data_IF_798135853528
#
_entry.id   IF_798135853528
#
_cell.length_a   1.000
_cell.length_b   1.000
_cell.length_c   1.000
_cell.angle_alpha   90.00
_cell.angle_beta   90.00
_cell.angle_gamma   90.00
#
_symmetry.space_group_name_H-M   'P 1'
#
loop_
_entity.id
_entity.type
_entity.pdbx_description
1 polymer ?
#
# COMPACT_ATOMS: atom_id res chain seq x y z
N UNK A 1 80.89 -11.41 -32.61
CA UNK A 1 81.08 -10.68 -31.28
C UNK A 1 82.02 -11.76 -30.27
N UNK A 2 83.12 -10.93 -30.51
CA UNK A 2 84.32 -12.09 -29.40
C UNK A 2 84.10 -11.49 -28.10
N UNK A 3 84.82 -12.49 -27.00
CA UNK A 3 84.80 -12.37 -25.94
C UNK A 3 85.51 -10.80 -25.02
N UNK A 4 86.55 -10.75 -25.97
CA UNK A 4 86.80 -8.90 -25.43
C UNK A 4 85.48 -8.05 -25.41
N UNK A 5 84.51 -8.36 -26.55
CA UNK A 5 83.59 -7.61 -26.19
C UNK A 5 82.50 -7.28 -25.54
N UNK A 6 82.33 -8.74 -25.07
CA UNK A 6 81.35 -8.82 -23.79
C UNK A 6 82.00 -8.37 -22.58
N UNK A 7 83.27 -8.62 -22.87
CA UNK A 7 84.19 -7.87 -21.39
C UNK A 7 83.75 -6.37 -21.07
N UNK A 8 83.92 -5.94 -22.09
CA UNK A 8 83.80 -4.30 -22.35
C UNK A 8 82.08 -4.16 -22.36
N UNK A 9 81.42 -4.44 -22.52
CA UNK A 9 79.89 -4.57 -21.69
C UNK A 9 79.45 -4.44 -20.83
N UNK A 10 79.97 -5.78 -20.20
CA UNK A 10 79.98 -5.80 -18.99
C UNK A 10 80.97 -4.70 -18.07
N UNK A 11 81.76 -4.32 -18.04
CA UNK A 11 82.80 -3.45 -17.91
C UNK A 11 82.30 -1.90 -17.35
N UNK A 12 81.27 -1.96 -17.65
CA UNK A 12 79.97 -0.07 -17.98
C UNK A 12 78.66 -0.59 -16.60
N UNK A 13 78.66 -1.76 -16.14
CA UNK A 13 78.04 -1.97 -15.58
C UNK A 13 78.32 -1.35 -13.66
N UNK A 14 77.75 0.03 -13.40
CA UNK A 14 78.03 0.51 -12.53
C UNK A 14 77.71 -0.62 -11.34
N UNK A 15 78.62 -0.29 -10.23
CA UNK A 15 78.04 -1.03 -9.09
C UNK A 15 77.33 -0.55 -8.33
N UNK A 16 76.96 0.58 -7.95
CA UNK A 16 76.05 1.39 -8.21
C UNK A 16 74.64 1.22 -8.30
N UNK A 17 74.00 0.93 -9.82
CA UNK A 17 73.30 0.78 -10.47
C UNK A 17 72.80 -0.56 -9.86
N UNK A 18 73.70 -1.71 -10.01
CA UNK A 18 72.98 -3.09 -9.57
C UNK A 18 72.56 -2.63 -8.13
N UNK A 19 73.21 -2.29 -7.16
CA UNK A 19 73.18 -1.72 -5.87
C UNK A 19 71.64 -1.38 -5.61
N UNK A 20 71.41 -0.02 -6.38
CA UNK A 20 70.20 0.64 -6.58
C UNK A 20 68.73 -0.41 -6.94
N UNK A 21 69.09 -1.02 -8.52
CA UNK A 21 68.32 -2.46 -8.68
C UNK A 21 68.11 -3.12 -7.39
N UNK A 22 69.03 -3.43 -6.67
CA UNK A 22 68.65 -4.56 -5.56
C UNK A 22 68.30 -3.70 -4.57
N UNK A 23 67.94 -2.68 -4.38
CA UNK A 23 67.18 -1.75 -3.39
C UNK A 23 65.80 -1.58 -3.82
N UNK A 24 65.65 -1.32 -4.78
CA UNK A 24 63.81 -1.07 -5.60
C UNK A 24 63.36 -2.22 -5.41
N UNK A 25 63.86 -3.41 -5.72
CA UNK A 25 63.62 -4.77 -5.24
C UNK A 25 63.03 -4.60 -3.84
N UNK A 26 63.73 -4.85 -3.01
CA UNK A 26 63.76 -4.78 -1.35
C UNK A 26 62.10 -3.40 -1.07
N UNK A 27 61.93 -2.94 -1.48
CA UNK A 27 60.43 -1.79 -1.43
C UNK A 27 59.51 -3.13 -1.06
N UNK A 28 59.36 -3.95 -0.18
CA UNK A 28 58.15 -4.88 0.16
C UNK A 28 56.94 -3.96 0.79
N UNK A 29 57.27 -2.52 1.25
CA UNK A 29 56.27 -1.49 1.45
C UNK A 29 55.43 -0.95 0.48
N UNK A 30 56.39 -0.29 -0.65
CA UNK A 30 56.17 0.06 -1.61
C UNK A 30 54.99 -1.00 -2.66
N UNK A 31 55.32 -2.22 -2.48
CA UNK A 31 54.41 -3.32 -3.26
C UNK A 31 53.47 -3.66 -2.53
N UNK A 32 53.41 -3.47 -0.56
CA UNK A 32 52.47 -3.56 0.06
C UNK A 32 51.14 -2.11 -0.32
N UNK A 33 51.99 -1.46 -0.44
CA UNK A 33 51.14 0.17 -0.45
C UNK A 33 50.33 0.00 -2.42
N UNK A 34 51.14 -0.97 -3.10
CA UNK A 34 50.37 -0.86 -4.42
C UNK A 34 48.85 -2.50 -4.56
N UNK A 35 49.42 -3.18 -3.62
CA UNK A 35 48.20 -4.26 -3.10
C UNK A 35 47.54 -3.52 -2.33
N UNK A 36 47.62 -2.54 -1.45
CA UNK A 36 46.63 -1.99 -0.59
C UNK A 36 45.69 -1.25 -1.47
N UNK A 37 46.26 -0.25 -1.91
CA UNK A 37 45.33 0.30 -2.58
C UNK A 37 44.85 -0.53 -3.94
N UNK A 38 45.47 -1.22 -4.45
CA UNK A 38 44.33 -2.33 -5.17
C UNK A 38 43.19 -3.09 -4.85
N UNK A 39 43.49 -3.49 -3.24
CA UNK A 39 42.67 -3.96 -2.51
C UNK A 39 41.57 -2.84 -2.25
N UNK A 40 41.96 -1.66 -2.06
CA UNK A 40 40.76 -0.70 -1.85
C UNK A 40 40.28 -0.01 -2.53
N UNK A 41 40.85 0.01 -3.83
CA UNK A 41 39.92 0.24 -5.21
C UNK A 41 38.75 -0.84 -5.47
N UNK A 42 39.13 -2.03 -5.69
CA UNK A 42 38.38 -2.81 -5.37
C UNK A 42 37.24 -3.16 -4.72
N UNK A 43 37.56 -3.19 -3.13
CA UNK A 43 36.72 -2.62 -2.31
C UNK A 43 35.32 -1.64 -2.58
N UNK A 44 36.06 -0.43 -3.13
CA UNK A 44 35.10 0.54 -3.51
C UNK A 44 34.39 0.76 -4.94
N UNK A 45 35.20 -0.11 -6.11
CA UNK A 45 34.25 -0.96 -6.93
C UNK A 45 32.90 -1.46 -6.58
N UNK A 46 33.41 -2.46 -5.90
CA UNK A 46 32.04 -3.50 -4.85
C UNK A 46 31.33 -2.29 -4.23
N UNK A 47 31.68 -2.10 -3.32
CA UNK A 47 30.76 -0.88 -2.75
C UNK A 47 29.81 -0.02 -3.83
N UNK A 48 30.15 0.46 -4.66
CA UNK A 48 29.61 1.07 -5.49
C UNK A 48 28.44 0.30 -6.64
N UNK A 49 29.18 -0.65 -7.19
CA UNK A 49 28.20 -2.02 -7.57
C UNK A 49 26.73 -2.16 -6.71
N UNK A 50 26.98 -2.43 -5.53
CA UNK A 50 26.38 -2.86 -4.62
C UNK A 50 25.47 -2.11 -4.51
N UNK A 51 25.85 -0.84 -4.13
CA UNK A 51 24.59 0.44 -3.50
C UNK A 51 24.05 0.81 -5.39
N UNK A 52 24.46 0.70 -6.46
CA UNK A 52 23.93 0.98 -7.42
C UNK A 52 22.63 -0.34 -7.54
N UNK A 53 23.08 -1.12 -7.03
CA UNK A 53 22.32 -2.50 -7.19
C UNK A 53 21.25 -2.51 -6.41
N UNK A 54 20.93 -1.62 -5.27
CA UNK A 54 19.85 -1.23 -4.16
C UNK A 54 19.59 0.31 -4.54
N UNK A 55 19.81 0.85 -5.09
CA UNK A 55 19.33 1.57 -5.96
C UNK A 55 18.12 1.66 -7.15
N UNK A 56 18.69 0.20 -7.79
CA UNK A 56 18.15 -0.12 -9.16
C UNK A 56 17.63 -1.40 -9.09
N UNK A 57 17.03 -1.82 -7.86
CA UNK A 57 16.85 -3.23 -7.50
C UNK A 57 15.75 -3.89 -8.18
N UNK A 58 15.26 -3.02 -8.16
CA UNK A 58 13.41 -3.37 -8.99
C UNK A 58 13.42 -3.46 -10.18
N UNK A 59 12.80 -3.93 -11.49
CA UNK A 59 12.70 -3.80 -12.79
C UNK A 59 11.52 -2.17 -13.21
N UNK A 60 11.90 -1.33 -13.85
CA UNK A 60 10.68 -0.44 -14.18
C UNK A 60 9.80 -0.80 -14.73
N UNK A 61 8.41 -0.45 -14.54
CA UNK A 61 7.19 -0.53 -15.72
C UNK A 61 7.21 0.55 -16.26
N UNK A 62 6.96 1.24 -16.91
CA UNK A 62 6.24 2.71 -17.13
C UNK A 62 4.81 2.22 -17.55
N UNK A 63 4.19 2.88 -17.00
CA UNK A 63 2.59 3.11 -17.75
C UNK A 63 2.58 4.39 -18.46
N UNK A 64 1.88 4.14 -19.37
CA UNK A 64 1.62 5.84 -19.85
C UNK A 64 -0.05 5.84 -19.78
N UNK A 65 -0.21 7.36 -18.88
CA UNK A 65 -1.55 7.63 -18.60
C UNK A 65 -1.78 8.63 -19.89
N UNK A 66 -2.80 8.73 -20.62
CA UNK A 66 -3.48 9.68 -21.21
C UNK A 66 -3.42 10.88 -20.13
N UNK A 67 -3.02 12.62 -20.59
CA UNK A 67 -2.89 13.24 -20.01
C UNK A 67 -4.71 13.79 -19.58
N UNK A 68 -5.05 13.95 -18.33
CA UNK A 68 -6.04 14.46 -17.74
C UNK A 68 -5.98 15.58 -18.56
N UNK A 69 -7.35 16.31 -19.00
CA UNK A 69 -7.00 18.07 -19.06
C UNK A 69 -6.36 18.32 -17.90
N UNK A 70 -5.60 19.25 -17.88
CA UNK A 70 -5.20 20.30 -16.88
C UNK A 70 -6.32 21.19 -16.00
N UNK A 71 -6.76 20.59 -15.13
CA UNK A 71 -8.05 20.88 -14.31
C UNK A 71 -6.59 21.31 -12.95
N UNK A 72 -5.98 22.33 -13.28
CA UNK A 72 -4.88 22.85 -12.10
C UNK A 72 -6.12 23.84 -10.91
N UNK A 73 -6.88 23.72 -11.18
CA UNK A 73 -8.17 24.26 -10.07
C UNK A 73 -7.60 23.72 -9.19
N UNK A 74 -7.88 24.13 -7.53
CA UNK A 74 -7.75 23.66 -6.69
C UNK A 74 -9.53 22.30 -6.69
N UNK A 75 -8.84 21.13 -6.19
CA UNK A 75 -10.16 20.10 -5.94
C UNK A 75 -11.03 20.48 -5.28
N UNK A 76 -11.95 21.24 -6.18
CA UNK A 76 -13.43 21.84 -5.11
C UNK A 76 -14.20 20.63 -5.78
N UNK A 77 -14.51 19.45 -4.53
CA UNK A 77 -15.30 18.71 -5.01
C UNK A 77 -16.67 19.47 -5.26
N UNK A 78 -17.29 18.94 -6.27
CA UNK A 78 -18.34 19.55 -6.30
C UNK A 78 -19.43 18.95 -5.70
N UNK A 79 -20.31 19.36 -4.72
CA UNK A 79 -21.09 19.04 -3.79
C UNK A 79 -22.37 18.56 -5.37
N UNK A 80 -23.02 17.59 -5.52
CA UNK A 80 -23.74 16.91 -6.14
C UNK A 80 -25.58 17.95 -6.19
N UNK A 81 -26.19 17.98 -6.66
CA UNK A 81 -27.48 18.37 -6.40
C UNK A 81 -28.29 17.31 -5.66
N UNK A 82 -29.18 17.56 -5.24
CA UNK A 82 -30.26 16.89 -4.24
C UNK A 82 -30.84 16.12 -5.63
N UNK A 83 -31.30 16.50 -6.30
CA UNK A 83 -31.82 16.08 -7.87
C UNK A 83 -31.01 15.06 -8.52
N UNK A 84 -29.89 15.30 -8.52
CA UNK A 84 -28.35 14.32 -9.07
C UNK A 84 -28.30 13.02 -8.30
N UNK A 85 -28.67 13.44 -7.61
CA UNK A 85 -28.50 12.47 -6.21
C UNK A 85 -28.63 11.04 -6.40
N UNK A 86 -28.71 9.92 -6.72
CA UNK A 86 -28.62 8.58 -6.37
C UNK A 86 -29.66 8.62 -4.98
N UNK A 87 -30.49 7.69 -5.24
CA UNK A 87 -31.78 7.44 -3.89
C UNK A 87 -30.79 7.03 -2.59
N UNK A 88 -29.21 6.36 -2.64
CA UNK A 88 -28.91 6.14 -1.85
C UNK A 88 -27.61 7.70 -1.01
N UNK A 89 -27.54 8.07 -1.95
CA UNK A 89 -26.62 9.51 -1.46
C UNK A 89 -27.56 10.66 -0.89
N UNK A 90 -28.75 9.83 -2.10
CA UNK A 90 -29.96 10.97 -1.07
C UNK A 90 -30.06 10.68 0.35
N UNK A 91 -30.58 9.61 0.73
CA UNK A 91 -31.32 9.05 2.11
C UNK A 91 -30.18 8.05 2.68
N UNK A 92 -29.00 8.59 2.87
CA UNK A 92 -27.58 8.26 3.25
C UNK A 92 -27.95 7.39 4.77
N UNK A 93 -28.05 7.68 6.09
CA UNK A 93 -28.21 7.87 7.31
C UNK A 93 -29.20 6.85 7.59
N UNK A 94 -29.20 5.79 8.52
CA UNK A 94 -30.00 4.83 9.27
C UNK A 94 -30.09 5.26 10.75
N UNK A 95 -31.01 4.98 10.94
CA UNK A 95 -30.28 4.41 12.71
C UNK A 95 -31.42 3.68 13.20
N UNK A 96 -30.77 2.86 14.20
CA UNK A 96 -31.45 1.09 14.44
C UNK A 96 -30.58 1.27 15.30
N UNK A 97 -31.26 0.28 16.25
CA UNK A 97 -30.76 -0.05 17.71
C UNK A 97 -30.06 0.84 18.31
N UNK A 98 -30.06 2.02 17.95
CA UNK A 98 -29.51 3.09 19.36
C UNK A 98 -27.48 3.02 18.36
N UNK A 99 -27.49 2.41 17.01
CA UNK A 99 -26.57 2.50 16.46
C UNK A 99 -26.55 3.36 14.93
N UNK A 100 -25.62 4.12 14.31
CA UNK A 100 -25.68 4.69 12.76
C UNK A 100 -24.96 3.72 11.89
N UNK A 101 -26.10 3.73 10.63
CA UNK A 101 -25.35 3.09 9.70
C UNK A 101 -25.28 4.18 8.40
N UNK A 102 -24.37 4.39 7.25
CA UNK A 102 -24.29 4.65 6.32
C UNK A 102 -24.90 3.94 4.89
N UNK A 103 -25.30 4.25 3.93
CA UNK A 103 -25.30 3.70 2.87
C UNK A 103 -24.62 3.49 2.05
N UNK A 104 -24.26 2.21 0.87
CA UNK A 104 -22.92 2.59 -0.38
C UNK A 104 -23.71 1.88 -1.49
N UNK A 105 -23.36 2.87 -2.81
CA UNK A 105 -23.74 2.61 -3.74
C UNK A 105 -23.84 0.78 -4.46
N UNK A 106 -22.96 0.03 -3.45
CA UNK A 106 -23.38 -1.40 -3.95
C UNK A 106 -25.00 -1.90 -3.25
N UNK A 107 -25.24 -2.90 -4.51
CA UNK A 107 -26.69 -3.30 -4.93
C UNK A 107 -26.45 -4.97 -4.36
N UNK A 108 -27.81 -5.20 -3.75
CA UNK A 108 -27.95 -6.18 -3.41
C UNK A 108 -29.09 -7.24 -4.12
N UNK A 109 -28.59 -8.61 -4.07
CA UNK A 109 -29.43 -9.14 -4.85
C UNK A 109 -30.54 -9.64 -3.64
N UNK A 110 -31.98 -10.01 -3.89
CA UNK A 110 -32.50 -10.88 -2.63
C UNK A 110 -31.99 -12.08 -2.27
N UNK A 111 -31.37 -12.65 -3.09
CA UNK A 111 -30.03 -14.17 -2.52
C UNK A 111 -29.24 -13.79 -1.45
N UNK A 112 -29.00 -12.33 -1.41
CA UNK A 112 -27.78 -12.05 0.38
C UNK A 112 -28.79 -11.76 1.23
N UNK A 113 -30.35 -11.00 1.13
CA UNK A 113 -30.81 -10.58 2.39
C UNK A 113 -31.02 -11.86 2.90
N UNK A 114 -31.40 -11.82 4.25
CA UNK A 114 -31.95 -12.63 5.52
C UNK A 114 -33.16 -12.28 5.79
N UNK A 115 -33.62 -12.17 7.25
CA UNK A 115 -34.82 -11.75 7.73
C UNK A 115 -34.99 -10.32 7.47
N UNK A 116 -36.73 -9.53 7.39
CA UNK A 116 -36.86 -8.59 7.59
C UNK A 116 -36.85 -7.97 9.03
N UNK A 117 -35.83 -6.91 9.35
CA UNK A 117 -35.63 -6.34 10.58
C UNK A 117 -36.54 -5.88 11.29
N UNK A 118 -37.01 -4.25 10.43
CA UNK A 118 -37.78 -3.33 10.56
C UNK A 118 -37.89 -2.13 9.52
N UNK A 119 -38.78 -1.65 9.51
CA UNK A 119 -39.01 0.15 8.43
C UNK A 119 -38.56 0.41 9.51
N UNK A 120 -38.05 1.71 9.17
CA UNK A 120 -37.28 2.89 9.36
C UNK A 120 -37.27 4.06 8.52
N UNK A 121 -36.93 5.35 9.68
CA UNK A 121 -36.81 6.64 8.43
C UNK A 121 -35.33 6.30 8.06
N UNK A 122 -34.83 7.02 6.54
CA UNK A 122 -33.59 7.38 6.11
C UNK A 122 -34.20 8.69 5.92
N UNK A 123 -32.54 9.36 6.33
CA UNK A 123 -32.31 10.69 6.43
C UNK A 123 -31.02 10.87 4.99
N UNK A 124 -31.77 11.83 5.13
CA UNK A 124 -30.88 12.43 3.95
C UNK A 124 -30.25 14.33 4.07
N UNK A 125 -29.49 14.92 3.78
CA UNK A 125 -29.01 16.77 4.02
C UNK A 125 -28.69 17.11 2.49
N UNK A 126 -29.59 18.22 2.15
CA UNK A 126 -29.70 18.78 1.02
C UNK A 126 -28.79 20.02 1.35
N UNK A 127 -27.88 19.90 1.20
CA UNK A 127 -26.62 21.40 1.29
C UNK A 127 -27.61 22.22 0.53
N UNK A 128 -27.98 22.54 -0.46
CA UNK A 128 -28.09 23.34 -1.66
C UNK A 128 -29.57 24.56 -0.84
N UNK A 129 -30.53 23.38 -0.37
CA UNK A 129 -31.94 23.81 0.36
C UNK A 129 -31.00 24.65 1.91
N UNK A 130 -30.30 24.34 2.24
CA UNK A 130 -29.83 24.71 3.68
C UNK A 130 -29.18 26.15 3.50
N UNK A 131 -28.22 26.01 2.37
CA UNK A 131 -27.32 27.01 2.27
C UNK A 131 -28.57 28.16 1.17
N UNK A 132 -29.53 28.32 0.92
CA UNK A 132 -31.02 28.84 0.31
C UNK A 132 -31.95 29.41 1.66
N UNK A 133 -31.00 28.86 3.35
CA UNK A 133 -32.14 29.45 4.01
C UNK A 133 -33.56 28.51 4.60
N UNK A 134 -33.47 27.32 3.60
CA UNK A 134 -34.64 26.10 3.75
C UNK A 134 -34.05 25.31 4.58
N UNK A 135 -35.06 24.49 5.31
CA UNK A 135 -34.52 23.14 5.91
C UNK A 135 -34.09 22.18 4.59
N UNK A 136 -32.68 21.79 5.26
CA UNK A 136 -32.29 21.09 3.97
C UNK A 136 -32.20 19.59 4.42
N UNK A 137 -33.18 18.95 5.40
CA UNK A 137 -32.94 18.16 6.67
C UNK A 137 -34.22 16.87 5.54
N UNK A 138 -34.16 16.06 4.55
CA UNK A 138 -35.11 15.10 4.23
C UNK A 138 -34.63 13.73 4.41
N UNK A 139 -36.24 13.14 4.25
CA UNK A 139 -36.50 11.68 4.68
C UNK A 139 -37.25 11.06 3.80
N UNK A 140 -37.22 9.80 4.12
CA UNK A 140 -38.24 8.27 3.46
C UNK A 140 -38.25 7.08 4.21
N UNK A 141 -38.95 6.27 4.00
CA UNK A 141 -39.40 5.32 4.59
C UNK A 141 -38.71 4.34 4.14
N UNK A 142 -37.99 3.26 5.04
CA UNK A 142 -36.86 2.21 4.45
C UNK A 142 -37.47 0.98 4.98
N UNK A 143 -36.89 -0.56 4.51
CA UNK A 143 -37.41 -1.55 5.26
C UNK A 143 -35.89 -2.31 5.39
N UNK A 144 -35.37 -2.35 6.30
CA UNK A 144 -33.93 -3.37 6.89
C UNK A 144 -34.26 -4.29 7.16
N UNK A 145 -33.26 -5.09 6.62
CA UNK A 145 -33.05 -6.60 6.49
C UNK A 145 -31.51 -7.14 6.91
N UNK A 146 -31.78 -8.27 7.47
CA UNK A 146 -30.04 -9.13 7.69
C UNK A 146 -29.32 -9.10 6.74
N UNK A 147 -28.29 -8.84 6.57
CA UNK A 147 -27.49 -9.03 5.58
C UNK A 147 -26.44 -10.68 6.20
N UNK A 148 -26.83 -11.54 4.65
CA UNK A 148 -26.27 -12.79 5.18
C UNK A 148 -24.55 -13.11 4.98
N UNK A 149 -24.70 -13.59 6.28
CA UNK A 149 -23.12 -13.96 6.79
C UNK A 149 -22.34 -12.96 7.25
N UNK A 150 -22.95 -11.79 7.45
CA UNK A 150 -22.16 -10.53 8.18
C UNK A 150 -23.35 -10.03 9.19
N UNK A 151 -22.38 -10.02 10.03
CA UNK A 151 -23.05 -9.46 11.97
C UNK A 151 -23.89 -8.26 11.53
N UNK A 152 -24.96 -8.09 12.32
CA UNK A 152 -25.62 -6.77 12.26
C UNK A 152 -25.18 -5.45 12.75
N UNK A 153 -23.94 -5.79 14.00
CA UNK A 153 -23.23 -4.96 14.08
C UNK A 153 -22.72 -3.92 13.35
N UNK A 154 -22.30 -4.43 12.06
CA UNK A 154 -21.41 -4.50 10.89
C UNK A 154 -22.29 -4.00 9.35
N UNK A 155 -23.02 -4.53 9.40
CA UNK A 155 -23.74 -4.29 8.07
C UNK A 155 -25.11 -4.32 8.33
N UNK A 156 -26.15 -3.95 7.34
CA UNK A 156 -27.00 -4.38 7.00
C UNK A 156 -27.56 -4.33 5.94
N UNK A 157 -29.17 -4.67 4.90
CA UNK A 157 -29.54 -4.27 3.89
C UNK A 157 -30.92 -3.85 3.83
N UNK A 158 -31.07 -3.02 2.85
CA UNK A 158 -31.90 -1.21 3.17
C UNK A 158 -32.34 -1.78 1.76
N UNK A 159 -33.93 -1.59 1.64
CA UNK A 159 -34.95 -1.22 0.43
C UNK A 159 -35.38 0.30 0.88
N UNK A 160 -35.80 1.40 0.02
CA UNK A 160 -36.29 1.77 -0.20
C UNK A 160 -37.56 2.06 -0.49
N UNK A 161 -38.56 2.52 0.08
CA UNK A 161 -40.09 2.96 -0.16
C UNK A 161 -40.39 2.89 -1.35
N UNK A 162 -41.12 2.08 -2.32
CA UNK A 162 -41.24 2.19 -3.44
C UNK A 162 -40.46 1.88 -4.27
N UNK A 163 -39.25 1.88 -4.10
CA UNK A 163 -38.11 0.66 -5.08
C UNK A 163 -37.97 -0.54 -5.13
N UNK A 164 -37.32 -1.25 -6.18
CA UNK A 164 -37.28 -2.70 -6.39
C UNK A 164 -35.81 -3.03 -5.74
N UNK A 165 -34.84 -1.84 -6.15
CA UNK A 165 -33.43 -2.35 -5.12
C UNK A 165 -33.49 -2.53 -4.07
N UNK A 166 -32.02 -3.44 -3.27
CA UNK A 166 -31.48 -3.23 -2.18
C UNK A 166 -30.19 -2.77 -2.32
N UNK A 167 -29.66 -2.11 -0.62
CA UNK A 167 -28.64 -1.73 -0.74
C UNK A 167 -27.83 -2.01 0.12
N UNK A 168 -26.60 -1.64 0.37
CA UNK A 168 -26.26 -1.88 2.02
C UNK A 168 -25.98 -0.88 2.78
N UNK A 169 -26.12 -1.09 3.96
CA UNK A 169 -25.41 0.31 4.72
C UNK A 169 -24.51 -0.31 6.05
N UNK A 170 -23.54 0.28 6.27
CA UNK A 170 -22.16 -0.20 7.12
C UNK A 170 -22.38 0.69 8.65
N UNK A 171 -22.24 -0.04 9.43
CA UNK A 171 -21.76 0.94 10.55
C UNK A 171 -20.11 1.05 11.13
N UNK A 172 -19.51 2.37 10.48
CA UNK A 172 -18.81 3.02 10.18
C UNK A 172 -18.07 2.43 12.38
N UNK A 173 -18.74 2.58 12.81
CA UNK A 173 -18.46 2.82 14.58
C UNK A 173 -18.30 1.30 14.94
N UNK A 174 -18.22 0.55 14.24
CA UNK A 174 -18.36 -0.86 14.64
C UNK A 174 -16.95 -1.07 15.02
N UNK A 175 -16.46 -1.87 16.40
CA UNK A 175 -15.08 -2.30 16.94
C UNK A 175 -14.86 -3.40 17.60
N UNK A 176 -14.49 -4.58 16.33
CA UNK A 176 -14.19 -5.52 17.44
C UNK A 176 -13.43 -5.73 18.28
N UNK A 177 -13.04 -6.52 18.82
CA UNK A 177 -12.53 -7.02 20.39
C UNK A 177 -11.17 -7.43 19.53
N UNK A 178 -11.87 -8.62 18.85
CA UNK A 178 -10.65 -9.29 18.44
C UNK A 178 -10.29 -9.18 16.83
N UNK A 179 -9.26 -9.82 16.44
CA UNK A 179 -8.98 -9.79 14.48
C UNK A 179 -9.85 -11.07 14.31
N UNK A 180 -10.18 -11.76 14.99
CA UNK A 180 -11.26 -13.35 14.72
C UNK A 180 -12.13 -12.66 14.96
N UNK A 181 -13.07 -12.35 15.27
CA UNK A 181 -14.45 -11.10 15.70
C UNK A 181 -14.41 -10.55 14.35
N UNK A 182 -13.75 -9.75 14.02
CA UNK A 182 -13.70 -8.72 12.63
C UNK A 182 -13.41 -9.39 11.44
N UNK A 183 -13.27 -10.56 11.57
CA UNK A 183 -12.97 -11.63 10.21
C UNK A 183 -14.23 -12.40 9.85
N UNK A 184 -14.89 -12.65 11.07
CA UNK A 184 -16.05 -13.25 11.30
C UNK A 184 -17.65 -12.93 11.43
N UNK A 185 -17.22 -11.42 12.10
CA UNK A 185 -18.30 -10.44 11.93
C UNK A 185 -18.34 -10.46 10.73
N UNK A 186 -17.64 -10.17 9.88
CA UNK A 186 -17.64 -9.76 8.40
C UNK A 186 -17.68 -10.82 7.07
N UNK A 187 -17.82 -11.94 7.76
CA UNK A 187 -17.37 -12.99 6.93
C UNK A 187 -15.98 -12.93 6.03
N UNK A 188 -15.33 -12.49 6.06
CA UNK A 188 -14.15 -11.81 5.11
C UNK A 188 -13.20 -13.11 4.88
N UNK A 189 -13.60 -13.80 4.92
CA UNK A 189 -12.85 -15.51 4.51
C UNK A 189 -13.76 -15.27 2.85
N UNK A 190 -15.28 -15.16 2.68
CA UNK A 190 -15.48 -15.45 1.20
C UNK A 190 -15.91 -14.10 0.66
N UNK A 191 -15.33 -12.91 1.84
CA UNK A 191 -16.17 -11.53 1.11
C UNK A 191 -14.22 -10.50 1.16
N UNK A 192 -13.58 -11.00 1.29
CA UNK A 192 -12.24 -10.01 1.51
C UNK A 192 -11.47 -10.48 -0.09
N UNK A 193 -11.03 -9.84 -0.83
CA UNK A 193 -9.98 -9.98 -1.84
C UNK A 193 -8.57 -9.39 -2.08
N UNK A 194 -7.83 -9.80 -2.40
CA UNK A 194 -6.50 -8.96 -2.15
C UNK A 194 -6.14 -8.51 -3.85
N UNK A 195 -5.66 -6.92 -3.23
CA UNK A 195 -4.93 -7.01 -4.96
C UNK A 195 -3.25 -6.67 -4.75
N UNK A 196 -3.34 -5.38 -5.10
CA UNK A 196 -1.78 -5.14 -5.30
C UNK A 196 -0.97 -5.04 -3.96
N UNK A 197 0.12 -5.35 -3.25
CA UNK A 197 0.78 -5.15 -2.28
C UNK A 197 1.85 -3.62 -2.60
N UNK A 198 1.69 -2.87 -2.17
CA UNK A 198 2.95 -1.59 -2.03
C UNK A 198 4.04 -1.38 -0.73
N UNK A 199 4.90 -1.19 -1.47
CA UNK A 199 6.08 -1.36 -0.62
C UNK A 199 6.83 0.22 -1.23
N UNK A 200 6.77 1.54 -0.01
CA UNK A 200 7.63 2.94 0.02
C UNK A 200 8.87 2.73 0.05
N UNK A 201 9.41 2.65 -0.92
CA UNK A 201 11.36 2.41 -0.84
C UNK A 201 11.79 3.70 -1.11
N UNK A 202 12.85 3.93 0.05
CA UNK A 202 13.37 5.35 -0.74
C UNK A 202 15.09 4.67 -0.98
N UNK A 203 15.75 5.17 -2.11
CA UNK A 203 16.36 4.63 -2.98
C UNK A 203 17.55 5.38 -2.20
N UNK A 204 18.79 4.68 -1.99
CA UNK A 204 19.90 4.88 -1.21
C UNK A 204 20.75 6.24 -1.50
N UNK A 205 21.37 6.04 -2.74
CA UNK A 205 21.91 7.18 -4.04
C UNK A 205 21.07 8.33 -4.46
N UNK A 206 20.14 8.04 -4.61
CA UNK A 206 19.57 9.06 -5.13
C UNK A 206 18.28 9.74 -4.80
N UNK A 207 18.25 9.31 -2.97
CA UNK A 207 17.70 9.89 -2.15
C UNK A 207 15.83 10.09 -2.90
N UNK A 208 15.42 8.92 -3.65
CA UNK A 208 13.88 9.52 -4.19
C UNK A 208 13.35 8.12 -3.45
N UNK A 209 11.77 8.46 -3.00
CA UNK A 209 11.17 7.90 -2.64
C UNK A 209 10.58 7.29 -4.14
N UNK A 210 10.15 5.79 -4.02
CA UNK A 210 9.38 5.44 -5.42
C UNK A 210 8.32 4.60 -4.60
N UNK A 211 7.32 3.76 -5.20
CA UNK A 211 6.56 2.60 -4.94
C UNK A 211 6.80 1.89 -5.98
N UNK A 212 7.08 0.45 -4.77
CA UNK A 212 7.23 -0.93 -5.68
C UNK A 212 5.94 -1.28 -5.56
N UNK A 213 5.66 -1.93 -6.65
CA UNK A 213 4.38 -2.69 -6.44
C UNK A 213 5.20 -4.54 -6.38
N UNK A 214 4.06 -5.30 -5.82
CA UNK A 214 4.22 -6.69 -6.27
C UNK A 214 3.00 -7.21 -6.65
N UNK A 215 2.51 -7.67 -7.87
CA UNK A 215 1.49 -8.39 -8.43
C UNK A 215 1.23 -10.15 -7.44
N UNK A 216 0.36 -10.74 -7.12
CA UNK A 216 0.01 -12.16 -7.53
C UNK A 216 0.89 -12.49 -6.08
N UNK A 217 0.59 -11.82 -5.21
CA UNK A 217 1.04 -11.89 -3.61
C UNK A 217 0.50 -13.46 -3.26
N UNK A 218 0.73 -14.69 -3.10
CA UNK A 218 -0.23 -15.74 -2.77
C UNK A 218 -1.31 -15.01 -1.45
N UNK A 219 -2.38 -15.72 -1.36
CA UNK A 219 -3.21 -14.91 -0.67
C UNK A 219 -3.17 -15.79 0.58
N UNK A 220 -2.92 -17.23 0.38
CA UNK A 220 -2.84 -18.15 1.28
C UNK A 220 -1.81 -17.65 2.65
N UNK A 221 -0.74 -17.10 1.87
CA UNK A 221 0.60 -16.33 2.47
C UNK A 221 -0.11 -14.79 3.46
N UNK A 222 -0.60 -13.88 2.88
CA UNK A 222 -1.28 -13.19 3.79
C UNK A 222 -2.31 -13.62 4.99
N UNK A 223 -3.36 -14.61 5.13
CA UNK A 223 -3.89 -15.13 5.79
C UNK A 223 -2.99 -15.73 6.89
N UNK A 224 -1.94 -16.74 6.27
CA UNK A 224 -1.56 -17.36 7.29
C UNK A 224 -0.42 -16.45 7.94
N UNK A 225 -0.15 -15.38 7.43
CA UNK A 225 0.98 -14.34 8.13
C UNK A 225 1.00 -13.26 8.82
N UNK A 226 -0.72 -12.78 8.24
CA UNK A 226 -1.63 -11.78 8.63
C UNK A 226 -2.64 -11.85 9.54
N UNK A 227 -4.06 -12.73 8.89
CA UNK A 227 -4.74 -12.52 9.46
C UNK A 227 -5.28 -14.47 10.28
N UNK A 228 -3.94 -15.04 10.58
CA UNK A 228 -4.20 -16.14 11.51
C UNK A 228 -4.14 -15.53 13.14
N UNK A 229 -3.82 -14.58 13.35
CA UNK A 229 -3.88 -14.30 14.64
C UNK A 229 -5.04 -13.63 15.43
N UNK A 230 -5.90 -14.55 15.39
CA UNK A 230 -7.53 -14.23 15.71
C UNK A 230 -7.61 -13.51 17.17
N UNK A 231 -6.97 -14.08 17.94
CA UNK A 231 -6.88 -13.61 19.38
C UNK A 231 -6.22 -11.86 19.38
N UNK A 232 -5.52 -11.17 18.67
CA UNK A 232 -4.82 -10.00 18.54
C UNK A 232 -5.94 -9.38 18.58
N UNK A 233 -5.97 -8.76 20.01
CA UNK A 233 -6.72 -7.25 20.07
C UNK A 233 -6.52 -6.36 18.89
N UNK A 234 -8.29 -5.55 19.13
CA UNK A 234 -8.15 -4.50 19.16
C UNK A 234 -7.55 -3.26 19.65
N UNK A 235 -6.73 -2.52 18.98
CA UNK A 235 -6.20 -1.33 19.99
C UNK A 235 -7.49 -0.11 19.72
N UNK A 236 -8.24 -0.09 20.77
CA UNK A 236 -9.07 1.14 20.49
C UNK A 236 -8.16 2.38 20.22
N UNK A 237 -7.33 2.84 19.97
CA UNK A 237 -6.90 4.40 20.82
C UNK A 237 -6.60 4.83 19.25
N UNK A 238 -7.71 5.78 18.74
CA UNK A 238 -7.90 6.29 17.64
C UNK A 238 -6.67 7.79 17.41
N UNK A 239 -6.32 7.94 19.11
CA UNK A 239 -5.18 9.42 18.66
C UNK A 239 -4.10 9.10 19.29
N UNK A 240 -3.46 7.80 18.77
CA UNK A 240 -2.40 7.49 19.31
C UNK A 240 -2.24 7.26 17.67
N UNK A 241 -0.44 7.87 17.40
CA UNK A 241 0.44 7.86 15.94
C UNK A 241 0.46 6.53 15.74
N UNK A 242 0.09 6.04 14.53
CA UNK A 242 0.55 5.12 13.87
C UNK A 242 1.95 4.87 13.75
N UNK A 243 2.17 3.44 14.45
CA UNK A 243 3.73 3.17 13.99
C UNK A 243 4.40 3.30 12.30
N UNK A 244 5.23 3.52 11.55
CA UNK A 244 5.99 3.50 10.80
C UNK A 244 4.90 2.44 9.48
N UNK A 245 4.34 3.11 8.30
CA UNK A 245 3.96 1.88 7.22
C UNK A 245 5.11 1.28 6.77
N UNK A 246 5.08 0.06 6.73
CA UNK A 246 6.36 -0.82 5.92
C UNK A 246 5.81 -1.27 4.84
N UNK A 247 5.04 -1.67 4.59
CA UNK A 247 4.08 -2.29 3.33
C UNK A 247 1.77 -1.83 2.94
N UNK A 248 1.80 -1.37 2.27
CA UNK A 248 -0.05 -1.29 2.08
C UNK A 248 -0.19 -2.73 1.13
N UNK A 249 -1.53 -3.44 1.15
CA UNK A 249 -2.18 -4.39 0.59
C UNK A 249 -3.41 -3.75 0.15
N UNK A 250 -3.65 -3.36 -1.21
CA UNK A 250 -5.04 -2.74 -1.57
C UNK A 250 -6.01 -4.32 -1.47
N UNK A 251 -7.14 -4.06 -0.71
CA UNK A 251 -8.66 -4.76 -0.65
C UNK A 251 -9.55 -4.46 -1.15
N UNK A 252 -10.52 -5.54 -1.64
CA UNK A 252 -11.75 -4.97 -1.70
C UNK A 252 -12.92 -5.76 -0.81
N UNK A 253 -13.69 -5.04 -0.39
CA UNK A 253 -15.04 -6.28 0.28
C UNK A 253 -16.39 -5.90 -0.53
N UNK A 254 -16.33 -6.16 -1.83
CA UNK A 254 -17.74 -6.21 -3.12
C UNK A 254 -18.85 -6.12 -2.52
N UNK A 255 -19.19 -7.05 -1.37
CA UNK A 255 -20.31 -7.70 -0.72
C UNK A 255 -21.01 -5.69 -0.07
N UNK A 256 -19.84 -5.31 0.50
CA UNK A 256 -20.02 -3.90 1.25
C UNK A 256 -20.02 -2.35 0.41
N UNK A 257 -19.50 -3.15 -0.70
CA UNK A 257 -19.61 -1.51 -1.59
C UNK A 257 -17.93 -1.51 -1.57
N UNK A 258 -16.81 -1.40 -0.79
CA UNK A 258 -15.60 -1.48 -0.67
C UNK A 258 -14.43 -1.94 -1.73
N UNK A 259 -13.75 -0.46 -2.48
CA UNK A 259 -12.72 -1.03 -3.54
C UNK A 259 -11.50 -0.46 -3.02
N UNK A 260 -10.67 -1.02 -3.48
CA UNK A 260 -9.31 -0.34 -3.28
C UNK A 260 -9.20 0.46 -1.53
N UNK A 261 -9.63 0.13 -0.62
CA UNK A 261 -9.18 -0.07 0.71
C UNK A 261 -8.18 -0.89 1.36
N UNK A 262 -7.91 -0.49 2.53
CA UNK A 262 -5.94 -1.17 2.59
C UNK A 262 -6.59 -2.04 4.08
N UNK A 263 -5.11 -2.73 4.18
CA UNK A 263 -4.45 -3.42 4.86
C UNK A 263 -3.38 -2.88 4.87
N UNK A 264 -2.75 -2.41 6.25
CA UNK A 264 -1.20 -1.88 6.33
C UNK A 264 -0.43 -2.54 7.16
N UNK A 265 0.74 -3.52 6.52
CA UNK A 265 1.53 -3.77 7.96
C UNK A 265 2.39 -2.47 8.53
N UNK A 266 2.57 -2.71 9.69
CA UNK A 266 3.28 -1.58 10.44
C UNK A 266 4.48 -1.78 11.12
N UNK A 267 5.05 -0.62 11.20
CA UNK A 267 6.45 -1.19 12.54
C UNK A 267 5.56 -1.79 13.64
N UNK A 268 6.74 -2.44 14.63
CA UNK A 268 6.29 -2.54 15.85
C UNK A 268 5.35 -4.00 16.05
N UNK A 269 4.70 -4.28 15.11
CA UNK A 269 3.80 -5.85 15.17
C UNK A 269 2.58 -5.59 14.72
N UNK A 270 2.45 -4.76 14.01
CA UNK A 270 1.15 -4.23 14.25
C UNK A 270 0.39 -4.20 12.42
N UNK A 271 -0.93 -4.37 11.99
CA UNK A 271 -1.52 -4.18 10.97
C UNK A 271 -2.64 -3.61 11.34
N UNK A 272 -2.88 -2.80 10.69
CA UNK A 272 -3.74 -1.58 10.28
C UNK A 272 -5.05 -1.72 8.86
N UNK A 273 -6.63 -1.99 9.32
CA UNK A 273 -7.31 -1.81 8.00
C UNK A 273 -8.17 -0.54 8.19
N UNK A 274 -8.71 0.33 7.34
CA UNK A 274 -10.04 0.71 7.11
C UNK A 274 -11.48 0.24 6.50
N UNK A 275 -11.47 -0.73 6.81
CA UNK A 275 -12.67 -1.92 6.44
C UNK A 275 -13.69 -1.00 7.25
N UNK A 276 -15.01 -0.83 6.78
CA UNK A 276 -15.73 0.03 7.61
C UNK A 276 -15.28 1.44 8.32
N UNK A 277 -14.48 2.47 7.20
CA UNK A 277 -14.08 3.87 6.94
C UNK A 277 -13.35 4.40 8.10
N UNK A 278 -13.05 3.53 9.09
CA UNK A 278 -12.29 3.48 10.73
C UNK A 278 -11.33 3.08 10.73
N UNK A 279 -9.84 3.14 11.38
CA UNK A 279 -8.73 2.37 11.49
C UNK A 279 -10.01 1.27 12.32
N UNK A 280 -8.89 0.54 12.28
CA UNK A 280 -8.99 -0.79 13.13
C UNK A 280 -7.54 -1.78 12.85
N UNK A 281 -6.70 -1.62 13.81
CA UNK A 281 -5.41 -1.66 14.52
C UNK A 281 -5.58 -3.22 15.78
N UNK A 282 -4.39 -4.19 14.64
CA UNK A 282 -4.68 -5.43 16.16
C UNK A 282 -2.71 -5.55 15.82
N UNK A 283 -2.22 -5.57 17.15
CA UNK A 283 -0.95 -6.35 17.52
C UNK A 283 -0.89 -7.90 17.09
N UNK A 284 -0.83 -8.02 15.60
CA UNK A 284 -0.47 -9.53 15.30
C UNK A 284 1.42 -9.89 15.91
N UNK A 285 1.82 -9.75 16.18
CA UNK A 285 3.15 -9.49 16.57
C UNK A 285 4.58 -9.30 15.89
N UNK A 286 5.63 -8.77 15.86
CA UNK A 286 6.83 -8.41 15.70
C UNK A 286 7.55 -9.63 14.04
N UNK A 287 7.30 -10.90 14.90
CA UNK A 287 7.94 -11.92 14.56
C UNK A 287 7.15 -12.09 12.94
N UNK A 288 5.64 -11.87 12.90
CA UNK A 288 4.61 -12.09 11.43
C UNK A 288 4.92 -10.93 10.98
N UNK A 289 4.92 -10.05 11.44
CA UNK A 289 4.62 -8.60 10.24
C UNK A 289 6.19 -8.69 9.90
N UNK A 290 7.41 -9.17 10.03
CA UNK A 290 8.60 -9.26 9.57
C UNK A 290 8.70 -10.52 8.72
N UNK A 291 7.70 -11.61 9.06
CA UNK A 291 7.76 -12.85 8.68
C UNK A 291 6.93 -12.02 6.66
N UNK A 292 6.04 -11.64 7.06
CA UNK A 292 5.18 -11.58 5.78
C UNK A 292 5.92 -10.16 5.02
N UNK A 293 6.49 -9.29 5.64
CA UNK A 293 7.72 -8.47 4.90
C UNK A 293 9.25 -9.00 4.40
N UNK A 294 9.35 -10.49 5.04
CA UNK A 294 10.58 -11.09 4.39
C UNK A 294 10.18 -11.53 3.18
N UNK A 295 8.90 -12.40 3.36
CA UNK A 295 8.38 -12.91 2.14
C UNK A 295 8.09 -12.62 1.17
N UNK A 296 7.42 -10.91 0.66
CA UNK A 296 7.11 -10.07 -0.10
C UNK A 296 8.65 -9.67 -0.90
N UNK A 297 9.40 -9.51 0.07
CA UNK A 297 10.46 -8.70 -0.13
C UNK A 297 11.88 -9.85 -0.82
N UNK A 298 11.74 -11.00 -0.89
CA UNK A 298 13.06 -11.99 -0.66
C UNK A 298 12.01 -12.74 -1.79
N UNK A 299 10.79 -13.19 -2.02
CA UNK A 299 10.22 -14.14 -2.44
C UNK A 299 9.10 -13.65 -3.72
N UNK A 300 8.68 -12.55 -3.32
CA UNK A 300 7.55 -11.74 -4.41
C UNK A 300 8.23 -11.16 -5.91
N UNK A 301 8.11 -11.23 -7.01
CA UNK A 301 8.26 -10.82 -7.92
C UNK A 301 7.71 -8.70 -7.69
N UNK A 302 8.84 -7.94 -8.01
CA UNK A 302 7.98 -6.53 -7.15
C UNK A 302 9.05 -5.40 -9.17
N UNK A 303 7.97 -4.50 -9.05
CA UNK A 303 8.82 -3.72 -10.22
C UNK A 303 8.07 -2.49 -9.83
N UNK A 304 9.42 -1.26 -10.02
CA UNK A 304 8.90 0.10 -9.69
C UNK A 304 7.81 0.77 -10.46
N UNK A 305 6.88 1.26 -10.44
CA UNK A 305 5.90 2.06 -11.51
C UNK A 305 6.05 3.06 -11.56
N UNK A 306 6.77 3.89 -13.23
CA UNK A 306 6.87 5.25 -13.21
C UNK A 306 5.42 5.71 -13.91
N UNK A 307 4.76 6.69 -13.70
CA UNK A 307 3.86 6.79 -14.11
C UNK A 307 4.55 8.18 -15.41
N UNK A 308 3.85 7.87 -16.77
CA UNK A 308 4.53 9.38 -17.73
C UNK A 308 3.46 9.62 -18.14
N UNK A 309 2.87 10.92 -18.27
CA UNK A 309 1.40 11.61 -19.14
C UNK A 309 2.10 12.15 -20.13
N UNK A 310 1.20 11.05 -21.21
CA UNK A 310 1.45 11.68 -22.66
C UNK A 310 1.22 13.14 -22.86
N UNK A 311 2.08 13.84 -23.76
CA UNK A 311 1.82 15.54 -23.94
C UNK A 311 0.70 14.92 -25.21
N UNK A 312 -0.16 15.91 -24.81
CA UNK A 312 -1.77 15.74 -26.14
C UNK A 312 -1.16 16.25 -27.27
N UNK A 313 -0.71 15.55 -28.21
CA UNK A 313 -0.75 16.96 -29.61
C UNK A 313 -1.72 17.58 -29.59
N UNK A 314 -1.22 18.88 -29.45
CA UNK A 314 -2.33 19.83 -29.45
C UNK A 314 -2.96 20.01 -30.91
N UNK A 315 -4.37 20.34 -30.48
CA UNK A 315 -5.00 20.45 -31.61
C UNK A 315 -4.45 21.55 -32.25
N UNK A 316 -3.85 21.98 -33.49
CA UNK A 316 -4.06 22.79 -34.72
C UNK A 316 -5.31 23.86 -34.51
N UNK A 317 -5.02 25.20 -34.07
CA UNK A 317 -5.74 26.43 -34.47
C UNK A 317 -6.39 26.83 -35.33
#
# INVERSE_FOLDING_TARGET
MTKEQLYEILADVDAQQVAEAHKARKNSKLLWLRRAALAACFCLILGGLLLWKLDHRWPIRIVTMEAQPENGGEEIATIPRWEEMEIYEQYYEIQYNGKRYTTRAAQLSASQLGKELAQVTALGWDEYADLDGKDGKRSTTAHLYELKGIAMDCALALQYEGTEGYYVCVNSSYRPETLGQFINDLNLRENLSFGTVYYNYRKPISDVYTTVQFQDVAVEQIWELLLSSEEALNDHNDLNWDPKKILGISVDVPLLGYRNISISVLEEGYIKTNILDTGKRFYIGEERTQAFVGYVLQECEGYEEILVFGIGEGVPE
#
